data_IF_407748574663
#
_entry.id   IF_407748574663
#
_cell.length_a   1.000
_cell.length_b   1.000
_cell.length_c   1.000
_cell.angle_alpha   90.00
_cell.angle_beta   90.00
_cell.angle_gamma   90.00
#
_symmetry.space_group_name_H-M   'P 1'
#
loop_
_entity.id
_entity.type
_entity.pdbx_description
1 polymer ?
#
# COMPACT_ATOMS: atom_id res chain seq x y z
N UNK A 1 -15.94 -21.70 2.03
CA UNK A 1 -14.94 -21.10 1.26
C UNK A 1 -14.97 -21.40 0.18
N UNK A 2 -15.49 -19.74 -0.58
CA UNK A 2 -15.39 -19.84 -2.01
C UNK A 2 -14.11 -19.40 -2.98
N UNK A 3 -13.55 -20.71 -3.70
CA UNK A 3 -12.55 -20.57 -4.36
C UNK A 3 -11.50 -19.25 -5.09
N UNK A 4 -10.76 -18.72 -4.92
CA UNK A 4 -9.92 -17.28 -5.35
C UNK A 4 -11.12 -17.01 -7.12
N UNK A 5 -10.66 -18.33 -7.35
CA UNK A 5 -10.98 -18.03 -8.75
C UNK A 5 -12.27 -17.80 -9.27
N UNK A 6 -13.43 -18.32 -8.72
CA UNK A 6 -14.87 -17.49 -8.04
C UNK A 6 -14.93 -16.25 -7.79
N UNK A 7 -14.61 -15.52 -7.01
CA UNK A 7 -14.70 -14.39 -6.69
C UNK A 7 -13.91 -13.37 -8.24
N UNK A 8 -12.76 -13.83 -8.74
CA UNK A 8 -12.42 -13.23 -10.07
C UNK A 8 -13.34 -13.27 -11.24
N UNK A 9 -13.94 -14.61 -11.36
CA UNK A 9 -15.01 -14.79 -12.44
C UNK A 9 -16.47 -13.75 -12.42
N UNK A 10 -16.60 -13.58 -10.66
CA UNK A 10 -17.78 -12.78 -10.94
C UNK A 10 -17.53 -10.99 -10.76
N UNK A 11 -16.24 -10.90 -10.53
CA UNK A 11 -15.94 -9.43 -10.78
C UNK A 11 -15.60 -9.19 -12.26
N UNK A 12 -15.36 -10.38 -12.76
CA UNK A 12 -15.23 -10.04 -14.40
C UNK A 12 -16.55 -9.62 -14.69
N UNK A 13 -17.21 -10.85 -14.46
CA UNK A 13 -18.40 -10.54 -15.41
C UNK A 13 -19.36 -9.01 -14.80
N UNK A 14 -19.17 -8.78 -13.94
CA UNK A 14 -19.71 -7.30 -12.85
C UNK A 14 -18.80 -5.88 -14.09
N UNK A 15 -17.88 -6.18 -14.09
CA UNK A 15 -16.80 -5.31 -14.74
C UNK A 15 -17.09 -4.78 -16.39
N UNK A 16 -17.40 -6.28 -16.59
CA UNK A 16 -18.06 -6.45 -18.02
C UNK A 16 -19.30 -5.69 -18.30
N UNK A 17 -20.57 -5.86 -17.83
CA UNK A 17 -21.89 -5.15 -18.01
C UNK A 17 -21.38 -4.10 -17.54
N UNK A 18 -20.52 -3.00 -16.39
CA UNK A 18 -20.35 -2.05 -16.33
C UNK A 18 -19.68 -1.18 -17.31
N UNK A 19 -18.57 -2.29 -17.94
CA UNK A 19 -18.03 -1.52 -19.64
C UNK A 19 -18.94 -1.38 -20.91
N UNK A 20 -19.86 -2.20 -20.85
CA UNK A 20 -21.04 -2.66 -21.55
C UNK A 20 -22.24 -0.82 -21.75
N UNK A 21 -22.49 -0.66 -20.28
CA UNK A 21 -22.61 0.02 -20.13
C UNK A 21 -22.44 1.36 -19.96
N UNK A 22 -21.31 1.51 -19.99
CA UNK A 22 -20.73 2.92 -20.22
C UNK A 22 -20.45 3.12 -21.59
N UNK A 23 -20.01 1.94 -22.64
CA UNK A 23 -19.74 1.52 -24.11
C UNK A 23 -21.35 2.62 -24.40
N UNK A 24 -22.05 2.16 -23.99
CA UNK A 24 -23.43 2.46 -24.71
C UNK A 24 -24.19 3.96 -24.52
N UNK A 25 -23.56 4.53 -23.49
CA UNK A 25 -23.50 5.75 -22.57
C UNK A 25 -22.82 6.79 -23.37
N UNK A 26 -21.95 6.46 -24.10
CA UNK A 26 -20.54 7.35 -24.21
C UNK A 26 -20.99 6.71 -25.96
N UNK A 27 -21.76 6.06 -26.62
CA UNK A 27 -21.99 6.44 -27.81
C UNK A 27 -22.90 7.38 -28.32
N UNK A 28 -23.88 7.71 -27.15
CA UNK A 28 -25.18 8.25 -27.37
C UNK A 28 -25.10 9.42 -27.09
N UNK A 29 -23.76 9.99 -26.02
CA UNK A 29 -23.57 11.48 -25.29
C UNK A 29 -22.21 11.75 -26.18
N UNK A 30 -22.33 12.10 -26.95
CA UNK A 30 -20.88 13.16 -27.43
C UNK A 30 -20.38 13.79 -26.23
N UNK A 31 -20.96 14.53 -25.39
CA UNK A 31 -20.23 15.44 -24.31
C UNK A 31 -19.54 14.42 -23.34
N UNK A 32 -20.34 13.31 -23.33
CA UNK A 32 -19.35 12.39 -21.94
C UNK A 32 -18.18 11.84 -22.60
N UNK A 33 -18.11 11.53 -24.19
CA UNK A 33 -16.67 11.29 -24.57
C UNK A 33 -15.70 12.09 -24.11
N UNK A 34 -15.81 13.30 -23.81
CA UNK A 34 -14.99 14.19 -23.07
C UNK A 34 -14.36 13.89 -21.75
N UNK A 35 -15.60 13.54 -21.14
CA UNK A 35 -14.88 12.65 -19.84
C UNK A 35 -14.49 11.11 -19.67
N UNK A 36 -14.67 10.25 -20.74
CA UNK A 36 -14.35 9.13 -20.69
C UNK A 36 -12.79 8.89 -20.11
N UNK A 37 -11.71 9.92 -20.54
CA UNK A 37 -10.77 9.92 -19.97
C UNK A 37 -10.44 10.26 -19.06
N UNK A 38 -11.28 11.08 -17.97
CA UNK A 38 -11.25 11.50 -16.51
C UNK A 38 -11.17 10.11 -15.85
N UNK A 39 -12.77 9.49 -16.62
CA UNK A 39 -13.58 7.98 -15.63
C UNK A 39 -12.39 7.32 -15.92
N UNK A 40 -11.76 7.11 -16.93
CA UNK A 40 -10.43 5.89 -16.96
C UNK A 40 -9.40 6.17 -15.89
N UNK A 41 -8.96 7.34 -15.95
CA UNK A 41 -8.06 7.55 -14.78
C UNK A 41 -8.58 7.86 -13.32
N UNK A 42 -9.91 7.66 -13.08
CA UNK A 42 -11.05 7.34 -12.01
C UNK A 42 -10.48 6.14 -11.57
N UNK A 43 -11.15 4.74 -12.36
CA UNK A 43 -11.02 3.70 -12.35
C UNK A 43 -9.50 3.13 -12.29
N UNK A 44 -8.65 3.98 -12.79
CA UNK A 44 -6.87 3.74 -12.63
C UNK A 44 -6.38 3.81 -11.33
N UNK A 45 -7.02 5.08 -10.72
CA UNK A 45 -6.47 5.93 -9.48
C UNK A 45 -7.20 5.28 -8.45
N UNK A 46 -8.23 5.23 -8.47
CA UNK A 46 -8.96 3.98 -7.49
C UNK A 46 -8.47 2.35 -7.55
N UNK A 47 -8.40 1.44 -8.78
CA UNK A 47 -7.49 0.31 -8.75
C UNK A 47 -6.03 0.22 -8.39
N UNK A 48 -5.31 1.54 -8.49
CA UNK A 48 -4.12 1.75 -7.58
C UNK A 48 -4.30 1.39 -6.57
N UNK A 49 -4.75 2.48 -5.63
CA UNK A 49 -5.09 3.12 -4.12
C UNK A 49 -5.48 1.55 -3.70
N UNK A 50 -6.49 0.80 -4.23
CA UNK A 50 -6.94 -0.69 -3.55
C UNK A 50 -6.51 -1.70 -3.70
N UNK A 51 -5.82 -1.76 -4.80
CA UNK A 51 -4.92 -2.83 -5.13
C UNK A 51 -3.40 -3.31 -5.29
N UNK A 52 -2.70 -1.93 -5.55
CA UNK A 52 -1.27 -2.07 -5.09
C UNK A 52 -0.90 -1.66 -3.79
N UNK A 53 -0.28 -2.74 -3.08
CA UNK A 53 0.68 -3.20 -1.66
C UNK A 53 2.00 -2.16 -1.76
N UNK A 54 2.39 -1.29 -1.22
CA UNK A 54 3.51 -0.82 -1.04
C UNK A 54 4.64 -2.01 -0.62
N UNK A 55 5.62 -2.36 -0.96
CA UNK A 55 6.27 -3.56 -0.57
C UNK A 55 8.07 -2.12 -0.14
N UNK A 56 8.37 -2.20 0.92
CA UNK A 56 9.76 -1.54 0.79
C UNK A 56 10.56 -2.63 1.61
N UNK A 57 11.82 -2.89 0.94
CA UNK A 57 12.29 -3.80 1.10
C UNK A 57 13.78 -2.62 1.65
N UNK A 58 14.64 -3.41 2.80
CA UNK A 58 15.46 -2.58 3.33
C UNK A 58 16.53 -3.06 3.71
N UNK A 59 17.81 -2.61 3.00
CA UNK A 59 19.05 -2.96 3.49
C UNK A 59 19.71 -2.16 4.48
N UNK A 60 20.87 -3.44 5.13
CA UNK A 60 21.97 -2.53 6.25
C UNK A 60 22.45 -1.19 5.96
N UNK A 61 22.44 -0.93 5.10
CA UNK A 61 22.93 0.53 4.71
C UNK A 61 22.42 1.20 4.78
N UNK A 62 20.68 1.24 5.25
CA UNK A 62 19.71 1.99 5.04
C UNK A 62 19.13 2.40 3.78
N UNK A 63 19.38 1.70 2.75
CA UNK A 63 18.69 1.92 1.05
C UNK A 63 17.85 1.19 1.59
N UNK A 64 16.60 1.71 0.76
CA UNK A 64 15.06 1.13 0.25
C UNK A 64 14.75 1.42 -0.75
N UNK A 65 14.49 -0.28 -1.18
CA UNK A 65 13.81 -0.63 -2.50
C UNK A 65 12.20 -0.50 -2.53
N UNK A 66 11.50 0.47 -3.17
CA UNK A 66 10.26 0.26 -2.98
C UNK A 66 9.75 -0.55 -4.47
N UNK A 67 8.52 -1.24 -4.27
CA UNK A 67 8.05 -2.29 -4.82
C UNK A 67 6.36 -2.00 -5.41
N UNK A 68 5.80 -2.21 -5.96
CA UNK A 68 4.21 -2.30 -5.98
C UNK A 68 3.80 -3.96 -6.01
N UNK A 69 3.25 -4.68 -5.08
CA UNK A 69 2.84 -6.11 -5.10
C UNK A 69 1.09 -5.79 -5.03
N UNK A 70 0.76 -6.91 -6.17
CA UNK A 70 -0.72 -6.90 -7.16
C UNK A 70 -1.41 -8.03 -6.39
N UNK A 71 -0.35 -9.04 -6.85
CA UNK A 71 -0.35 -10.54 -6.70
C UNK A 71 0.53 -10.91 -5.36
N UNK A 72 0.25 -11.96 -5.08
CA UNK A 72 1.01 -12.86 -4.50
C UNK A 72 2.43 -13.27 -4.76
N UNK A 73 3.74 -13.10 -4.12
CA UNK A 73 5.14 -13.28 -4.78
C UNK A 73 5.46 -14.05 -3.72
N UNK A 74 6.43 -14.64 -3.53
CA UNK A 74 7.50 -15.26 -3.28
C UNK A 74 8.73 -14.08 -3.19
N UNK A 75 9.36 -14.14 -2.49
CA UNK A 75 10.41 -12.87 -2.78
C UNK A 75 11.65 -13.68 -1.49
N UNK A 76 12.88 -13.66 -2.27
CA UNK A 76 14.05 -14.21 -1.58
C UNK A 76 15.03 -13.48 -1.59
N UNK A 77 15.30 -13.40 0.24
CA UNK A 77 16.35 -12.67 0.98
C UNK A 77 17.47 -12.93 1.05
N UNK A 78 18.75 -11.69 1.17
CA UNK A 78 20.12 -12.34 0.62
C UNK A 78 20.42 -13.00 1.38
N UNK A 79 20.21 -13.21 2.62
CA UNK A 79 20.42 -14.70 3.67
C UNK A 79 19.64 -15.95 2.76
N UNK A 80 19.25 -16.28 1.31
CA UNK A 80 18.34 -17.25 1.15
C UNK A 80 17.07 -17.42 1.71
N UNK A 81 16.56 -16.80 2.64
CA UNK A 81 15.34 -17.17 3.41
C UNK A 81 14.24 -16.76 2.35
N UNK A 82 13.12 -17.37 1.95
CA UNK A 82 12.29 -17.42 1.24
C UNK A 82 10.90 -16.97 2.28
N UNK A 83 10.62 -15.46 1.95
CA UNK A 83 9.39 -14.88 2.46
C UNK A 83 7.93 -14.56 1.55
N UNK A 84 6.83 -14.95 2.39
CA UNK A 84 5.74 -14.95 1.08
C UNK A 84 5.20 -13.78 1.53
N UNK A 85 4.97 -12.89 0.48
CA UNK A 85 4.28 -11.45 0.53
C UNK A 85 3.05 -11.71 -0.86
N UNK A 86 1.35 -11.30 0.73
CA UNK A 86 0.64 -11.92 0.34
C UNK A 86 -0.25 -10.35 0.30
N UNK A 87 -0.93 -9.42 -0.91
CA UNK A 87 -1.78 -8.59 -1.40
C UNK A 87 -3.12 -8.28 0.10
N UNK A 88 -2.58 -7.16 0.38
CA UNK A 88 -4.20 -7.00 1.39
C UNK A 88 -5.00 -6.34 0.88
N UNK A 89 -6.47 -6.38 1.21
CA UNK A 89 -7.32 -5.42 0.52
C UNK A 89 -7.50 -4.40 1.72
N UNK A 90 -6.94 -3.10 1.88
CA UNK A 90 -7.45 -2.32 2.63
C UNK A 90 -6.31 -1.00 2.24
N UNK A 91 -7.35 0.04 2.69
CA UNK A 91 -6.12 1.24 2.88
C UNK A 91 -4.95 1.46 3.32
N UNK A 92 -3.86 2.14 2.82
CA UNK A 92 -2.75 2.19 3.15
C UNK A 92 -2.07 1.01 3.72
N UNK A 93 -2.40 0.24 2.82
CA UNK A 93 -1.45 -0.93 2.97
C UNK A 93 -0.03 -1.05 2.37
N UNK A 94 0.95 -1.38 3.52
CA UNK A 94 2.71 -1.60 3.05
C UNK A 94 3.34 -2.69 3.65
N UNK A 95 4.25 -3.63 3.18
CA UNK A 95 4.88 -4.95 3.90
C UNK A 95 6.20 -4.15 3.89
N UNK A 96 6.61 -4.48 4.87
CA UNK A 96 8.25 -3.51 5.23
C UNK A 96 8.44 -4.79 5.67
N UNK A 97 9.82 -5.26 4.66
CA UNK A 97 10.71 -6.04 4.80
C UNK A 97 12.03 -5.72 5.19
N UNK A 98 12.79 -6.15 5.94
CA UNK A 98 14.06 -6.00 6.37
C UNK A 98 15.03 -7.41 5.54
N UNK A 99 15.71 -6.70 4.82
CA UNK A 99 16.56 -7.53 4.04
C UNK A 99 18.01 -7.55 4.71
N UNK A 100 17.89 -6.90 5.49
CA UNK A 100 19.55 -6.82 5.97
C UNK A 100 19.80 -7.88 7.74
N UNK A 101 20.64 -7.91 8.23
CA UNK A 101 20.81 -8.78 9.34
C UNK A 101 20.33 -7.91 10.58
N UNK A 102 20.97 -6.55 10.66
CA UNK A 102 20.54 -5.53 11.85
C UNK A 102 18.75 -5.68 11.66
N UNK A 103 18.70 -5.29 13.01
CA UNK A 103 16.87 -5.18 13.48
C UNK A 103 16.71 -3.65 13.25
N UNK A 104 15.32 -3.79 12.89
CA UNK A 104 14.84 -2.17 12.70
C UNK A 104 13.77 -1.77 13.55
N UNK A 105 13.59 -0.34 13.93
CA UNK A 105 12.57 -0.17 14.67
C UNK A 105 11.42 0.53 13.81
N UNK A 106 9.69 0.63 13.63
CA UNK A 106 8.91 1.23 13.24
C UNK A 106 8.46 1.45 14.41
N UNK A 107 7.72 3.08 14.44
CA UNK A 107 7.42 3.70 15.10
C UNK A 107 5.97 4.27 14.67
N UNK A 108 5.14 4.90 15.66
CA UNK A 108 4.07 6.08 14.63
C UNK A 108 4.24 7.43 15.94
N UNK A 109 4.78 8.48 15.23
CA UNK A 109 4.86 9.56 15.47
C UNK A 109 3.36 10.43 15.58
N UNK A 110 3.01 10.72 16.56
CA UNK A 110 1.79 11.70 16.52
C UNK A 110 2.09 13.46 16.78
N UNK A 111 0.99 14.35 15.56
CA UNK A 111 1.51 15.15 15.99
C UNK A 111 -0.41 15.48 16.28
N UNK A 112 -0.18 16.73 17.25
CA UNK A 112 -1.68 17.29 18.07
C UNK A 112 -2.53 16.46 18.74
N UNK A 113 -3.59 16.85 18.93
CA UNK A 113 -4.44 15.99 19.82
C UNK A 113 -5.06 14.48 18.75
N UNK A 114 -5.02 13.68 19.42
CA UNK A 114 -5.38 12.26 19.64
C UNK A 114 -5.76 11.07 20.06
N UNK A 115 -6.92 10.11 19.90
CA UNK A 115 -6.57 8.78 20.46
C UNK A 115 -6.55 8.03 20.44
N UNK A 116 -5.79 7.71 18.89
CA UNK A 116 -4.68 7.01 18.87
C UNK A 116 -3.51 6.51 19.49
N UNK A 117 -3.48 5.18 20.00
CA UNK A 117 -2.10 4.89 20.91
C UNK A 117 -0.95 5.22 19.75
N UNK A 118 0.42 5.26 20.36
CA UNK A 118 1.72 5.29 19.04
C UNK A 118 1.64 3.69 19.36
N UNK A 119 1.59 3.08 18.29
CA UNK A 119 2.23 1.53 18.10
C UNK A 119 3.41 1.91 17.79
N UNK A 120 4.43 0.53 18.35
CA UNK A 120 5.80 0.49 17.75
C UNK A 120 6.38 -0.81 17.57
N UNK A 121 7.48 -1.83 16.79
CA UNK A 121 7.74 -2.54 17.03
C UNK A 121 9.25 -2.65 16.28
N UNK A 122 9.88 -3.61 16.99
CA UNK A 122 11.45 -4.15 16.56
C UNK A 122 10.90 -5.21 15.36
N UNK A 123 10.99 -5.37 14.08
CA UNK A 123 11.58 -5.84 13.27
C UNK A 123 12.88 -6.56 13.02
N UNK A 124 13.07 -7.67 13.30
CA UNK A 124 14.33 -8.62 13.21
C UNK A 124 15.27 -8.45 12.01
N UNK A 125 16.33 -8.94 11.79
CA UNK A 125 16.81 -9.47 10.52
C UNK A 125 16.12 -10.46 9.48
N UNK A 126 16.12 -10.06 8.10
CA UNK A 126 15.46 -11.38 7.55
C UNK A 126 13.91 -11.51 7.54
N UNK A 127 13.00 -10.41 8.28
CA UNK A 127 11.37 -10.53 8.26
C UNK A 127 10.92 -9.73 8.28
N UNK A 128 9.57 -10.29 7.51
CA UNK A 128 8.97 -9.32 7.36
C UNK A 128 7.33 -9.17 7.94
N UNK A 129 6.51 -8.06 7.91
CA UNK A 129 5.63 -7.55 8.77
C UNK A 129 4.71 -6.29 7.55
N UNK A 130 3.44 -7.13 7.45
CA UNK A 130 1.91 -5.89 7.27
C UNK A 130 1.87 -4.74 7.84
N UNK A 131 2.11 -3.40 7.38
CA UNK A 131 1.98 -2.65 7.86
C UNK A 131 0.01 -1.91 7.75
N UNK A 132 -0.19 -1.14 8.90
CA UNK A 132 -1.81 -0.74 8.97
C UNK A 132 -1.33 0.62 8.17
N UNK A 133 -0.06 1.18 8.63
CA UNK A 133 0.48 2.80 7.73
C UNK A 133 1.38 2.78 6.62
N UNK A 134 1.70 3.95 6.21
CA UNK A 134 2.29 4.25 5.26
C UNK A 134 3.94 4.57 5.83
N UNK A 135 4.81 4.16 5.62
CA UNK A 135 5.87 5.12 6.02
C UNK A 135 6.53 6.74 5.57
N UNK A 136 6.49 7.52 6.56
CA UNK A 136 6.54 8.73 5.96
C UNK A 136 8.25 9.40 6.43
N UNK A 137 8.81 9.10 7.42
CA UNK A 137 10.46 9.49 7.63
C UNK A 137 11.11 7.57 7.56
N UNK A 138 11.88 7.71 6.33
CA UNK A 138 12.89 6.46 6.46
C UNK A 138 14.37 6.77 6.90
N UNK A 139 14.66 6.50 8.34
CA UNK A 139 16.17 6.73 8.47
C UNK A 139 16.19 7.91 8.83
N UNK A 140 15.18 9.09 8.86
CA UNK A 140 15.22 10.61 9.11
C UNK A 140 15.16 10.82 10.05
N UNK A 141 15.40 11.40 11.42
CA UNK A 141 14.84 11.72 12.61
C UNK A 141 13.16 12.80 12.53
N UNK A 142 12.30 12.37 13.04
CA UNK A 142 10.88 13.12 12.57
C UNK A 142 10.95 14.54 12.96
N UNK A 143 10.67 15.52 12.51
CA UNK A 143 10.99 16.97 12.97
C UNK A 143 9.74 16.83 14.78
N UNK A 144 10.21 18.09 14.94
CA UNK A 144 9.81 18.45 15.99
C UNK A 144 7.87 18.63 15.86
N UNK A 145 7.81 19.65 15.02
CA UNK A 145 6.35 20.07 14.50
C UNK A 145 6.37 19.82 12.83
N UNK A 146 4.92 19.66 12.81
CA UNK A 146 4.00 19.67 10.98
C UNK A 146 3.40 20.53 11.01
N UNK A 147 3.15 20.78 10.37
CA UNK A 147 1.48 21.79 9.91
C UNK A 147 0.70 20.48 9.18
N UNK A 148 -0.53 20.50 10.00
CA UNK A 148 -1.09 20.01 9.80
C UNK A 148 -2.67 20.40 9.50
N UNK A 149 -3.50 19.61 8.48
CA UNK A 149 -4.68 20.13 8.01
C UNK A 149 -5.64 19.26 8.78
N UNK A 150 -6.20 19.52 10.09
CA UNK A 150 -7.06 18.75 10.75
C UNK A 150 -6.47 18.92 12.52
N UNK A 151 -7.37 18.21 12.87
CA UNK A 151 -6.83 17.86 14.41
C UNK A 151 -5.42 17.26 15.25
N UNK A 152 -5.34 16.12 14.26
CA UNK A 152 -3.94 15.43 14.27
C UNK A 152 -3.86 14.87 12.96
N UNK A 153 -2.50 14.48 13.21
CA UNK A 153 -1.78 13.65 11.75
C UNK A 153 -0.86 12.36 12.80
N UNK A 154 -1.10 11.34 12.29
CA UNK A 154 -0.06 9.96 12.73
C UNK A 154 0.83 9.86 11.27
N UNK A 155 1.98 9.36 12.16
CA UNK A 155 3.11 9.42 11.30
C UNK A 155 4.21 8.39 10.97
N UNK A 156 4.15 7.12 10.41
CA UNK A 156 4.96 6.15 10.34
C UNK A 156 6.50 6.81 10.02
N UNK A 157 7.44 6.67 11.17
CA UNK A 157 9.20 6.52 11.59
C UNK A 157 9.58 4.92 11.37
N UNK A 158 10.29 4.53 10.37
CA UNK A 158 11.17 3.86 10.33
C UNK A 158 12.75 4.27 10.79
N UNK A 159 13.49 3.44 11.64
CA UNK A 159 14.48 3.67 12.32
C UNK A 159 15.81 2.66 12.57
N UNK A 160 16.90 3.21 13.08
CA UNK A 160 17.88 1.68 13.78
C UNK A 160 18.65 1.88 15.03
#
# INVERSE_FOLDING_TARGET
>A
MFPIATFQIIFGVIAAILAIGLFILFRKNVKLRKGAAALGLFIAAGGYLFLVNHVYVVSDDNQVQEFGLIKTSDFQLVNGTEIRLVPEIKMDKSWLVNNGNLPMAFETVIYGETSANPYGFELAGYKSIGLDSSIDYLFTTPPDSIKIKGKSATKGWLHR
#
